data_IF_075756385821
#
_entry.id   IF_075756385821
#
_cell.length_a   1.000
_cell.length_b   1.000
_cell.length_c   1.000
_cell.angle_alpha   90.00
_cell.angle_beta   90.00
_cell.angle_gamma   90.00
#
_symmetry.space_group_name_H-M   'P 1'
#
loop_
_entity.id
_entity.type
_entity.pdbx_description
1 polymer ?
#
# COMPACT_ATOMS: atom_id res chain seq x y z
N UNK A 1 -8.08 -1.74 3.71
CA UNK A 1 -9.24 -0.61 4.46
C UNK A 1 -8.81 0.00 5.40
N UNK A 2 -9.44 0.98 5.99
CA UNK A 2 -9.10 2.14 7.39
C UNK A 2 -10.08 3.02 7.90
N UNK A 3 -10.87 2.93 8.81
CA UNK A 3 -11.93 3.64 9.00
C UNK A 3 -11.41 4.69 10.11
N UNK A 4 -11.37 5.84 10.20
CA UNK A 4 -10.43 6.80 10.87
C UNK A 4 -12.00 7.65 11.16
N UNK A 5 -12.46 7.34 12.23
CA UNK A 5 -13.29 8.78 12.79
C UNK A 5 -12.87 9.63 13.65
N UNK A 6 -13.48 11.07 13.47
CA UNK A 6 -13.21 12.59 13.29
C UNK A 6 -13.76 12.92 13.94
N UNK A 7 -13.76 14.12 14.29
CA UNK A 7 -15.21 14.77 15.24
C UNK A 7 -15.48 15.65 14.02
N UNK A 8 -16.96 15.68 13.96
CA UNK A 8 -17.42 16.66 12.79
C UNK A 8 -17.21 17.68 12.39
N UNK A 9 -16.54 18.69 11.30
CA UNK A 9 -16.80 19.73 11.24
C UNK A 9 -14.85 20.12 10.92
N UNK A 10 -14.04 18.73 11.31
CA UNK A 10 -12.58 18.85 11.14
C UNK A 10 -12.10 17.55 10.02
N UNK A 11 -12.86 17.34 9.80
CA UNK A 11 -13.28 15.93 8.38
C UNK A 11 -12.35 16.15 7.24
N UNK A 12 -12.32 17.69 6.43
CA UNK A 12 -11.42 18.18 5.37
C UNK A 12 -9.71 17.90 5.50
N UNK A 13 -9.46 18.17 7.09
CA UNK A 13 -7.93 18.58 7.25
C UNK A 13 -7.29 17.14 7.54
N UNK A 14 -8.58 16.00 7.86
CA UNK A 14 -7.89 14.83 8.31
C UNK A 14 -8.23 13.57 6.71
N UNK A 15 -9.27 13.86 6.00
CA UNK A 15 -8.97 13.85 4.45
C UNK A 15 -7.68 14.34 4.07
N UNK A 16 -7.43 15.59 3.99
CA UNK A 16 -6.26 15.95 3.29
C UNK A 16 -4.64 14.92 4.29
N UNK A 17 -5.01 15.06 5.27
CA UNK A 17 -3.90 13.99 6.30
C UNK A 17 -3.46 12.60 5.81
N UNK A 18 -4.75 12.05 5.40
CA UNK A 18 -4.66 10.87 4.46
C UNK A 18 -4.88 10.72 3.21
N UNK A 19 -4.84 11.93 2.44
CA UNK A 19 -4.62 11.79 1.10
C UNK A 19 -3.19 11.71 1.25
N UNK A 20 -2.42 13.01 1.33
CA UNK A 20 -1.06 12.98 1.57
C UNK A 20 0.01 11.44 2.55
N UNK A 21 -0.63 11.32 3.40
CA UNK A 21 -0.17 9.84 4.20
C UNK A 21 -0.31 8.63 2.87
N UNK A 22 -1.55 8.37 1.98
CA UNK A 22 -1.43 7.62 1.59
C UNK A 22 0.02 7.88 -0.10
N UNK A 23 -0.41 9.08 -0.31
CA UNK A 23 0.78 9.26 -1.41
C UNK A 23 2.01 8.83 -0.99
N UNK A 24 2.08 9.61 0.08
CA UNK A 24 3.65 9.48 0.48
C UNK A 24 4.12 7.92 0.79
N UNK A 25 2.98 7.23 0.71
CA UNK A 25 3.67 5.74 1.36
C UNK A 25 3.73 4.90 0.13
N UNK A 26 3.47 5.01 -1.12
CA UNK A 26 3.50 5.12 -2.08
C UNK A 26 5.09 5.38 -2.45
N UNK A 27 5.00 6.86 -2.61
CA UNK A 27 6.62 7.21 -2.75
C UNK A 27 8.20 6.67 -2.00
N UNK A 28 7.24 6.30 -0.46
CA UNK A 28 8.39 5.76 0.38
C UNK A 28 8.37 4.11 0.18
N UNK A 29 7.89 3.52 -0.72
CA UNK A 29 7.87 1.73 -1.00
C UNK A 29 8.78 2.04 -2.49
N UNK A 30 9.22 3.22 -3.36
CA UNK A 30 9.97 3.58 -4.34
C UNK A 30 9.12 3.46 -5.77
N UNK A 31 7.55 3.78 -5.71
CA UNK A 31 6.88 3.85 -6.66
C UNK A 31 7.42 5.48 -7.56
N UNK A 32 7.45 5.25 -9.04
CA UNK A 32 8.06 6.72 -9.13
C UNK A 32 6.66 7.82 -9.17
N UNK A 33 6.94 8.99 -8.84
CA UNK A 33 5.94 9.82 -9.17
C UNK A 33 5.47 10.22 -10.27
N UNK A 34 6.26 9.83 -11.76
CA UNK A 34 5.25 10.75 -13.09
C UNK A 34 4.22 8.99 -13.16
N UNK A 35 4.53 7.52 -12.59
CA UNK A 35 3.15 6.41 -12.64
C UNK A 35 2.05 6.82 -11.91
N UNK A 36 2.16 8.03 -10.77
CA UNK A 36 1.18 8.51 -10.42
C UNK A 36 0.97 9.45 -10.74
N UNK A 37 -0.72 9.29 -9.99
CA UNK A 37 -1.61 10.88 -10.24
C UNK A 37 -2.84 10.92 -9.23
N UNK A 38 -3.19 12.15 -8.28
CA UNK A 38 -4.33 12.40 -7.54
C UNK A 38 -5.53 12.88 -8.34
N UNK A 39 -6.47 12.18 -8.55
CA UNK A 39 -7.31 12.45 -8.93
C UNK A 39 -8.74 12.84 -7.90
N UNK A 40 -9.03 14.04 -7.91
CA UNK A 40 -10.55 14.26 -7.44
C UNK A 40 -11.34 14.19 -8.07
N UNK A 41 -12.55 13.43 -7.17
CA UNK A 41 -13.86 13.38 -8.05
C UNK A 41 -14.67 14.56 -8.40
N UNK A 42 -15.55 15.03 -9.62
CA UNK A 42 -16.00 16.24 -9.35
C UNK A 42 -17.81 15.61 -9.03
N UNK A 43 -18.51 16.85 -8.85
CA UNK A 43 -19.39 16.89 -7.82
C UNK A 43 -20.47 15.24 -8.32
N UNK A 44 -20.42 15.32 -9.83
CA UNK A 44 -21.15 14.27 -10.09
C UNK A 44 -20.77 12.70 -9.88
N UNK A 45 -19.97 12.63 -9.71
CA UNK A 45 -19.00 11.30 -9.18
C UNK A 45 -19.00 10.98 -7.74
N UNK A 46 -18.99 11.99 -6.80
CA UNK A 46 -19.60 11.81 -5.68
C UNK A 46 -20.95 10.96 -4.93
N UNK A 47 -20.37 10.35 -4.16
CA UNK A 47 -21.54 9.42 -3.45
C UNK A 47 -22.31 10.34 -3.28
N UNK A 48 -23.25 10.16 -2.53
CA UNK A 48 -24.34 11.28 -1.74
C UNK A 48 -24.02 11.45 -0.52
N UNK A 49 -23.16 10.83 0.37
CA UNK A 49 -23.13 10.62 1.08
C UNK A 49 -21.46 11.30 2.04
N UNK A 50 -20.63 11.06 0.60
CA UNK A 50 -19.11 11.32 0.79
C UNK A 50 -19.16 13.46 0.39
N UNK A 51 -18.57 13.74 1.39
CA UNK A 51 -18.23 15.47 1.29
C UNK A 51 -16.97 15.64 0.28
N UNK A 52 -16.09 14.31 -0.03
CA UNK A 52 -15.03 14.60 -0.66
C UNK A 52 -14.13 13.60 -1.15
N UNK A 53 -14.55 12.42 -2.36
CA UNK A 53 -13.27 11.52 -3.03
C UNK A 53 -12.42 11.69 -3.53
N UNK A 54 -11.34 11.16 -3.40
CA UNK A 54 -10.19 11.20 -4.23
C UNK A 54 -9.38 10.08 -4.71
N UNK A 55 -9.50 9.41 -5.56
CA UNK A 55 -8.56 8.60 -6.17
C UNK A 55 -6.79 8.28 -6.37
N UNK A 56 -5.89 8.00 -5.69
CA UNK A 56 -4.49 8.01 -6.37
C UNK A 56 -4.62 6.67 -7.36
N UNK A 57 -4.61 6.76 -8.27
CA UNK A 57 -4.28 6.34 -9.81
C UNK A 57 -2.81 5.92 -10.10
N UNK A 58 -2.87 4.50 -10.62
CA UNK A 58 -1.07 4.47 -11.63
C UNK A 58 -0.91 4.49 -12.56
N UNK A 59 -0.42 4.50 -13.65
CA UNK A 59 -0.26 4.04 -15.16
C UNK A 59 0.20 2.91 -15.10
N UNK A 60 -1.02 1.95 -15.46
CA UNK A 60 0.02 0.88 -15.25
C UNK A 60 0.16 0.66 -17.15
N UNK A 61 0.91 -0.55 -17.53
CA UNK A 61 1.30 -1.29 -19.46
C UNK A 61 -0.63 -0.55 -20.26
N UNK A 62 -1.36 -1.01 -19.58
CA UNK A 62 -2.72 -0.92 -20.16
C UNK A 62 -3.62 0.25 -19.49
N UNK A 63 -3.04 1.36 -19.25
CA UNK A 63 -3.36 2.65 -19.12
C UNK A 63 -4.01 2.93 -17.13
N UNK A 64 -4.23 4.42 -17.22
CA UNK A 64 -4.72 4.49 -15.53
C UNK A 64 -5.74 3.75 -15.09
N UNK A 65 -5.27 3.43 -13.87
CA UNK A 65 -6.42 2.70 -13.06
C UNK A 65 -6.09 3.18 -11.29
N UNK A 66 -7.32 3.10 -10.63
CA UNK A 66 -7.18 3.49 -9.43
C UNK A 66 -6.70 2.41 -8.75
N UNK A 67 -5.79 2.52 -7.59
CA UNK A 67 -4.81 2.10 -6.83
C UNK A 67 -5.47 1.93 -5.08
N UNK A 68 -6.03 3.59 -5.09
CA UNK A 68 -6.36 3.30 -3.61
C UNK A 68 -7.57 4.78 -3.62
N UNK A 69 -8.74 4.85 -3.13
CA UNK A 69 -9.68 5.30 -3.29
C UNK A 69 -9.51 6.00 -1.73
N UNK A 70 -9.36 7.72 -1.38
CA UNK A 70 -9.47 7.93 -0.39
C UNK A 70 -11.31 8.58 -0.19
N UNK A 71 -11.83 8.38 0.93
CA UNK A 71 -13.43 9.34 0.91
C UNK A 71 -13.46 9.58 2.18
N UNK A 72 -14.42 11.13 2.51
CA UNK A 72 -14.80 11.52 3.38
C UNK A 72 -16.33 11.06 3.75
N UNK A 73 -16.68 10.03 4.39
CA UNK A 73 -18.12 9.44 4.34
C UNK A 73 -18.77 10.25 5.63
N UNK A 74 -18.68 10.99 6.07
CA UNK A 74 -19.31 12.33 6.79
C UNK A 74 -19.43 10.98 8.12
N UNK A 75 -20.80 11.30 8.90
CA UNK A 75 -21.48 10.09 9.75
C UNK A 75 -22.34 9.25 9.29
N UNK A 76 -22.45 9.01 7.78
CA UNK A 76 -23.65 8.03 7.42
C UNK A 76 -23.88 6.88 7.40
N UNK A 77 -22.45 6.50 7.56
CA UNK A 77 -22.24 4.64 8.17
C UNK A 77 -22.69 4.74 9.60
N UNK A 78 -22.73 5.41 10.00
CA UNK A 78 -22.45 4.78 11.66
C UNK A 78 -24.03 5.25 12.20
N UNK A 79 -24.19 6.42 11.21
CA UNK A 79 -26.00 6.99 11.32
C UNK A 79 -27.10 5.30 10.56
N UNK A 80 -26.55 5.01 10.03
CA UNK A 80 -26.88 3.73 9.31
C UNK A 80 -27.27 2.73 9.89
N UNK A 81 -25.96 2.05 10.79
CA UNK A 81 -25.79 1.08 11.97
C UNK A 81 -26.88 1.31 13.32
N UNK A 82 -26.76 2.77 13.32
CA UNK A 82 -27.38 3.02 14.58
C UNK A 82 -29.18 3.34 14.21
N UNK A 83 -29.71 3.00 13.39
CA UNK A 83 -30.70 3.37 12.73
C UNK A 83 -31.54 1.63 13.11
N UNK A 84 -30.55 0.93 12.22
CA UNK A 84 -30.84 -0.40 11.95
C UNK A 84 -30.36 -1.53 12.86
N UNK A 85 -29.66 -1.18 14.16
CA UNK A 85 -29.41 -1.99 15.45
C UNK A 85 -29.90 -1.70 16.36
N UNK A 86 -30.39 -0.36 16.67
CA UNK A 86 -30.99 0.45 18.09
C UNK A 86 -29.83 0.60 18.62
N UNK A 87 -28.51 0.58 18.58
CA UNK A 87 -27.54 0.71 19.70
C UNK A 87 -26.77 2.07 18.98
N UNK A 88 -26.55 2.91 20.27
CA UNK A 88 -25.97 4.42 20.43
C UNK A 88 -24.68 3.99 19.19
N UNK A 89 -24.37 4.49 18.52
CA UNK A 89 -22.71 4.88 17.99
C UNK A 89 -21.96 6.15 18.01
N UNK A 90 -22.96 6.90 19.31
CA UNK A 90 -22.03 8.12 19.36
C UNK A 90 -21.37 8.17 20.15
N UNK A 91 -20.12 9.17 20.13
CA UNK A 91 -19.25 9.07 20.84
C UNK A 91 -18.91 10.40 21.76
N UNK A 92 -18.58 10.60 23.63
CA UNK A 92 -18.87 11.12 24.06
C UNK A 92 -17.45 11.49 24.33
N UNK A 93 -16.72 13.06 23.84
CA UNK A 93 -15.72 13.19 24.15
C UNK A 93 -15.20 13.71 25.71
N UNK A 94 -14.18 12.95 26.48
CA UNK A 94 -14.19 13.59 27.78
C UNK A 94 -13.18 14.53 27.93
N UNK A 95 -12.84 15.38 26.98
CA UNK A 95 -12.80 16.64 27.02
C UNK A 95 -13.13 17.76 27.25
N UNK A 96 -13.97 17.65 26.19
CA UNK A 96 -14.93 18.74 26.03
C UNK A 96 -16.67 18.51 26.31
N UNK A 97 -16.67 17.08 26.52
CA UNK A 97 -18.32 16.62 27.43
C UNK A 97 -18.83 16.46 26.18
N UNK A 98 -18.63 16.81 24.85
CA UNK A 98 -20.00 16.65 24.09
C UNK A 98 -19.70 15.51 23.33
N UNK A 99 -21.23 14.95 22.64
CA UNK A 99 -21.57 13.97 22.52
C UNK A 99 -22.08 14.09 20.80
N UNK A 100 -21.15 13.44 20.20
CA UNK A 100 -21.45 13.61 18.32
C UNK A 100 -21.81 11.85 17.92
N UNK A 101 -21.80 11.90 16.76
CA UNK A 101 -21.48 11.19 15.64
C UNK A 101 -20.20 11.14 15.08
N UNK A 102 -19.40 10.05 15.29
CA UNK A 102 -18.06 10.87 14.18
C UNK A 102 -18.35 10.22 13.01
N UNK A 103 -17.94 11.56 12.25
CA UNK A 103 -17.16 11.36 10.75
C UNK A 103 -16.18 10.57 10.82
N UNK A 104 -16.34 9.83 9.40
CA UNK A 104 -15.45 8.59 9.36
C UNK A 104 -14.78 9.18 7.53
N UNK A 105 -13.20 9.15 7.84
CA UNK A 105 -12.56 9.20 6.48
C UNK A 105 -11.92 7.59 6.29
N UNK A 106 -12.25 7.31 4.82
CA UNK A 106 -12.28 5.95 4.16
C UNK A 106 -10.55 5.82 3.49
N UNK A 107 -9.39 5.78 3.80
CA UNK A 107 -8.98 5.16 3.00
C UNK A 107 -8.71 4.01 2.26
N UNK A 108 -9.50 3.35 1.42
CA UNK A 108 -9.42 1.92 0.57
C UNK A 108 -8.25 1.70 -0.49
N UNK A 109 -7.38 0.32 -0.05
CA UNK A 109 -6.39 0.32 -0.99
C UNK A 109 -6.81 -1.53 -1.75
N UNK A 110 -6.98 -1.08 -2.93
CA UNK A 110 -6.65 -2.62 -3.75
C UNK A 110 -5.80 -2.96 -3.07
N UNK A 111 -4.83 -4.47 -2.41
CA UNK A 111 -3.98 -5.40 -2.58
C UNK A 111 -3.42 -5.58 -3.36
N UNK A 112 -4.37 -6.37 -4.39
CA UNK A 112 -3.99 -6.66 -5.53
C UNK A 112 -3.36 -6.07 -6.65
N UNK A 113 -4.38 -4.77 -6.87
CA UNK A 113 -3.46 -3.67 -7.51
C UNK A 113 -2.75 -2.68 -7.37
N UNK A 114 -2.19 -2.75 -6.12
CA UNK A 114 -0.99 -2.18 -5.18
C UNK A 114 0.12 -3.30 -5.55
N UNK A 115 0.20 -4.28 -5.44
CA UNK A 115 1.14 -5.66 -5.70
C UNK A 115 1.52 -5.24 -7.01
N UNK A 116 0.34 -5.24 -8.18
CA UNK A 116 0.82 -5.11 -9.51
C UNK A 116 1.51 -4.26 -9.98
N UNK A 117 1.09 -3.01 -9.33
CA UNK A 117 1.54 -1.39 -9.50
C UNK A 117 3.65 -1.69 -8.98
N UNK A 118 3.41 -2.50 -7.59
CA UNK A 118 4.88 -2.55 -7.40
C UNK A 118 5.75 -3.38 -8.51
N UNK A 119 4.91 -4.16 -9.14
CA UNK A 119 5.76 -5.20 -10.16
C UNK A 119 5.82 -4.56 -11.28
N UNK A 120 5.05 -3.89 -12.00
CA UNK A 120 5.54 -2.64 -12.73
C UNK A 120 6.15 -2.08 -12.91
N UNK A 121 6.65 -1.08 -12.05
CA UNK A 121 7.64 0.10 -11.44
C UNK A 121 9.28 -0.73 -11.40
N UNK A 122 8.99 -1.95 -10.42
CA UNK A 122 10.09 -2.70 -10.61
C UNK A 122 10.90 -3.33 -11.76
N UNK A 123 9.83 -3.99 -12.59
CA UNK A 123 10.35 -4.63 -14.10
C UNK A 123 11.53 -3.51 -14.77
N UNK A 124 12.57 -4.26 -15.10
CA UNK A 124 13.10 -3.86 -16.39
C UNK A 124 14.18 -4.50 -16.85
N UNK A 125 14.47 -4.59 -18.02
CA UNK A 125 15.05 -5.26 -18.94
C UNK A 125 16.48 -4.90 -19.72
N UNK A 126 17.66 -4.81 -18.82
CA UNK A 126 19.09 -4.89 -18.86
C UNK A 126 20.17 -5.15 -19.76
N UNK A 127 20.30 -4.49 -20.91
CA UNK A 127 21.07 -4.76 -22.22
C UNK A 127 22.44 -4.59 -21.47
N UNK A 128 23.22 -6.47 -21.31
CA UNK A 128 24.37 -6.43 -21.09
C UNK A 128 25.64 -6.20 -22.02
N UNK A 129 27.12 -6.32 -21.18
CA UNK A 129 28.46 -6.57 -22.23
C UNK A 129 28.15 -7.55 -22.91
N UNK A 130 28.00 -7.60 -24.16
CA UNK A 130 27.96 -8.64 -25.28
C UNK A 130 26.57 -8.53 -25.95
N UNK A 131 25.76 -7.90 -25.57
CA UNK A 131 24.39 -7.57 -26.36
C UNK A 131 23.36 -8.75 -25.88
N UNK A 132 23.64 -9.66 -24.69
CA UNK A 132 22.48 -10.23 -23.83
C UNK A 132 21.47 -9.16 -22.93
N UNK A 133 20.60 -9.66 -23.14
CA UNK A 133 19.63 -9.08 -22.20
C UNK A 133 19.36 -10.01 -20.64
N UNK A 134 18.70 -9.18 -19.44
CA UNK A 134 18.74 -9.43 -18.14
C UNK A 134 17.33 -8.96 -18.26
N UNK A 135 16.26 -9.74 -17.36
CA UNK A 135 14.94 -9.03 -16.75
C UNK A 135 15.44 -8.51 -14.80
N UNK A 136 15.55 -8.03 -14.59
CA UNK A 136 16.08 -7.27 -13.59
C UNK A 136 14.17 -6.74 -12.59
N UNK A 137 14.24 -7.20 -11.42
CA UNK A 137 13.12 -6.81 -10.49
C UNK A 137 13.43 -5.83 -9.48
N UNK A 138 14.09 -4.37 -9.84
CA UNK A 138 13.73 -3.54 -8.99
C UNK A 138 13.27 -2.93 -7.42
N UNK A 139 12.79 -4.33 -6.93
CA UNK A 139 11.46 -4.11 -5.88
C UNK A 139 12.52 -3.39 -4.66
N UNK A 140 11.80 -2.59 -4.42
CA UNK A 140 12.15 -2.09 -2.69
C UNK A 140 12.82 -2.87 -1.96
N UNK A 141 13.84 -2.71 -0.82
CA UNK A 141 13.91 -3.78 -0.87
C UNK A 141 13.34 -4.15 0.46
N UNK A 142 12.40 -3.67 1.32
CA UNK A 142 11.22 -4.33 1.95
C UNK A 142 10.43 -4.96 1.88
N UNK A 143 9.93 -5.13 0.10
CA UNK A 143 9.08 -5.69 -0.85
C UNK A 143 9.18 -6.81 -1.09
N UNK A 144 10.88 -7.60 -1.42
CA UNK A 144 11.11 -7.71 -1.77
C UNK A 144 11.20 -9.73 -1.38
N UNK A 145 10.50 -10.73 -2.24
CA UNK A 145 9.85 -11.56 -1.11
C UNK A 145 11.08 -12.09 -0.71
N UNK A 146 12.09 -12.62 -0.77
CA UNK A 146 13.28 -12.97 -0.62
C UNK A 146 14.62 -11.58 0.23
N UNK A 147 15.11 -11.49 1.24
CA UNK A 147 16.01 -10.38 1.55
C UNK A 147 17.37 -10.83 1.39
N UNK A 148 17.41 -12.38 0.91
CA UNK A 148 18.98 -13.08 0.64
C UNK A 148 18.89 -14.11 0.02
N UNK A 149 19.94 -14.67 -0.96
CA UNK A 149 19.70 -15.74 -1.30
C UNK A 149 21.84 -16.20 -1.10
N UNK A 150 21.32 -17.61 -0.24
CA UNK A 150 22.34 -18.38 -0.50
C UNK A 150 23.01 -19.34 -0.56
N UNK A 151 24.03 -18.98 -1.57
CA UNK A 151 24.97 -19.82 -2.55
C UNK A 151 25.81 -20.19 -2.92
N UNK A 152 26.19 -21.75 -2.17
CA UNK A 152 27.33 -22.29 -1.94
C UNK A 152 28.29 -22.31 -3.11
N UNK A 153 29.15 -21.75 -3.58
CA UNK A 153 30.13 -22.01 -4.58
C UNK A 153 30.31 -23.82 -4.86
N UNK A 154 30.45 -24.44 -4.17
CA UNK A 154 30.33 -25.92 -4.18
C UNK A 154 29.60 -26.63 -2.91
N UNK A 155 29.45 -28.15 -3.40
CA UNK A 155 29.28 -28.76 -2.30
C UNK A 155 29.67 -28.95 -1.12
N UNK A 156 31.13 -28.71 -0.98
CA UNK A 156 32.23 -28.68 -0.29
C UNK A 156 31.80 -27.60 0.82
N UNK A 157 30.83 -26.45 0.70
CA UNK A 157 31.28 -25.14 1.35
C UNK A 157 29.47 -25.35 1.90
N UNK A 158 28.69 -26.48 1.75
CA UNK A 158 27.01 -26.37 1.90
C UNK A 158 27.29 -26.26 3.31
N UNK A 159 27.89 -27.24 4.19
CA UNK A 159 27.71 -26.99 5.91
C UNK A 159 28.02 -25.85 6.50
N UNK A 160 28.86 -24.66 6.11
CA UNK A 160 28.75 -23.41 6.23
C UNK A 160 27.75 -22.58 5.82
N UNK A 161 27.65 -22.94 4.82
CA UNK A 161 26.46 -22.09 3.61
C UNK A 161 24.71 -22.22 4.83
N UNK A 162 24.79 -23.47 5.10
CA UNK A 162 23.66 -23.93 6.09
C UNK A 162 23.56 -23.27 6.95
N UNK A 163 24.68 -23.01 8.05
CA UNK A 163 24.89 -22.06 9.50
C UNK A 163 24.51 -20.58 8.93
N UNK A 164 25.08 -20.52 7.55
CA UNK A 164 24.83 -18.77 7.49
C UNK A 164 22.73 -18.55 7.64
N UNK A 165 22.69 -19.73 6.13
CA UNK A 165 20.91 -19.40 6.46
C UNK A 165 20.07 -20.16 7.23
N UNK A 166 20.70 -21.06 8.34
CA UNK A 166 20.01 -20.92 9.44
C UNK A 166 20.27 -20.02 10.55
N UNK A 167 21.07 -18.83 10.73
CA UNK A 167 21.62 -18.13 11.09
C UNK A 167 20.91 -16.55 10.40
N UNK A 168 20.47 -16.11 9.48
CA UNK A 168 19.35 -15.60 8.80
C UNK A 168 18.20 -15.47 8.53
N UNK A 169 17.72 -16.66 8.28
CA UNK A 169 16.59 -16.86 8.63
C UNK A 169 15.37 -16.60 9.84
N UNK A 170 16.28 -16.52 10.51
CA UNK A 170 15.25 -16.50 12.47
C UNK A 170 14.88 -14.99 12.40
N UNK A 171 15.58 -14.65 10.79
CA UNK A 171 15.10 -12.91 10.72
C UNK A 171 14.21 -12.69 9.81
N UNK A 172 14.77 -12.89 8.64
CA UNK A 172 14.29 -12.74 7.36
C UNK A 172 13.69 -14.05 6.28
N UNK A 173 13.36 -13.74 5.61
CA UNK A 173 12.99 -14.60 4.26
C UNK A 173 14.26 -14.79 3.55
N UNK A 174 15.09 -15.64 3.51
CA UNK A 174 16.04 -16.53 2.61
C UNK A 174 16.10 -17.53 2.01
N UNK A 175 16.53 -17.48 0.81
CA UNK A 175 16.71 -18.56 -0.11
C UNK A 175 18.21 -19.48 -0.17
N UNK A 176 17.64 -20.63 -0.18
CA UNK A 176 19.37 -20.96 0.03
C UNK A 176 18.72 -22.43 -1.49
N UNK A 177 20.02 -22.27 -2.36
CA UNK A 177 20.09 -22.81 -3.18
C UNK A 177 21.43 -23.73 -3.38
N UNK A 178 21.80 -24.68 -3.61
CA UNK A 178 22.72 -25.89 -4.03
C UNK A 178 22.60 -26.08 -5.07
N UNK A 179 21.72 -25.89 -6.12
CA UNK A 179 21.81 -26.49 -7.15
C UNK A 179 23.16 -25.88 -8.08
N UNK A 180 23.01 -26.06 -8.86
CA UNK A 180 24.40 -25.71 -10.00
C UNK A 180 24.27 -24.72 -11.21
N UNK A 181 25.62 -23.77 -11.47
CA UNK A 181 26.01 -22.91 -12.01
C UNK A 181 25.60 -21.29 -11.63
N UNK A 182 26.62 -20.54 -11.26
CA UNK A 182 26.41 -19.48 -10.30
C UNK A 182 25.88 -18.28 -11.46
N UNK A 183 24.50 -18.02 -12.26
CA UNK A 183 24.72 -17.47 -13.36
C UNK A 183 24.92 -18.48 -14.71
#
# INVERSE_FOLDING_TARGET
ELEFFCKPGTDLEWFKYWKDYCWNFLLNLGVQQDSLRMRDHGEEELSFYSNATSDIEYLFPFGWGELWGIADRTDYDLTKHQDHSGQDMSYLDPTTNEKYVPYVIEPSLGADRVALAFLVDAYDEEELEGGDTRTVMHLHPSLAPYKAAILPLSKKLSEKALDVYADLSKKFNIEYDEAGSIG
#
